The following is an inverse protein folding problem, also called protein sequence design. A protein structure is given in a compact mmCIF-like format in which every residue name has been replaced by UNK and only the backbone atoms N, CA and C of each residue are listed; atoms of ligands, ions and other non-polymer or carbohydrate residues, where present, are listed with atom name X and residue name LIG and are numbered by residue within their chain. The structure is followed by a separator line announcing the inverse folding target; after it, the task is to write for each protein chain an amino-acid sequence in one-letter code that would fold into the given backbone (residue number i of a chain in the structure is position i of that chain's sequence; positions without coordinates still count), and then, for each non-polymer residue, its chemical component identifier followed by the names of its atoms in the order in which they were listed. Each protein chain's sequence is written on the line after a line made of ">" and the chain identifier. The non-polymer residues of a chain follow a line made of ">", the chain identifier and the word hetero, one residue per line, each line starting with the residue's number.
data_IF_777056186414
#
_entry.id   IF_777056186414
#
_cell.length_a   1.000
_cell.length_b   1.000
_cell.length_c   1.000
_cell.angle_alpha   90.00
_cell.angle_beta   90.00
_cell.angle_gamma   90.00
#
_symmetry.space_group_name_H-M   'P 1'
#
loop_
_entity.id
_entity.type
_entity.pdbx_description
1 polymer ?
#
# COMPACT_ATOMS: atom_id res chain seq x y z
N UNK A 1 -6.09 12.90 20.75
CA UNK A 1 -6.95 11.41 20.07
C UNK A 1 -6.43 11.49 18.78
N UNK A 2 -5.74 12.09 17.89
CA UNK A 2 -5.27 12.13 16.50
C UNK A 2 -4.61 11.38 16.09
N UNK A 3 -3.61 11.26 17.02
CA UNK A 3 -2.27 10.34 16.57
C UNK A 3 -2.73 9.04 16.38
N UNK A 4 -3.54 8.12 16.79
CA UNK A 4 -4.15 7.45 16.44
C UNK A 4 -4.64 7.00 14.65
N UNK A 5 -4.70 7.94 14.06
CA UNK A 5 -5.15 8.33 12.94
C UNK A 5 -4.39 7.48 11.73
N UNK A 6 -3.19 7.76 11.91
CA UNK A 6 -1.95 7.36 10.67
C UNK A 6 -1.09 6.25 11.14
N UNK A 7 -2.03 5.37 11.90
CA UNK A 7 -1.05 4.23 12.16
C UNK A 7 0.49 4.15 12.58
N UNK A 8 0.43 5.42 12.98
CA UNK A 8 1.89 5.78 13.90
C UNK A 8 1.76 5.14 15.48
N UNK A 9 2.46 4.30 15.93
CA UNK A 9 2.82 4.72 17.49
C UNK A 9 3.14 5.67 17.81
N UNK A 10 2.16 6.63 19.01
CA UNK A 10 2.76 7.77 19.63
C UNK A 10 3.74 8.12 19.67
N UNK A 11 4.61 9.09 19.46
CA UNK A 11 5.77 9.48 19.71
C UNK A 11 6.62 9.09 21.03
N UNK A 12 7.78 8.22 21.60
CA UNK A 12 8.04 7.39 23.12
C UNK A 12 8.26 8.78 23.36
N UNK A 13 8.69 9.95 23.42
CA UNK A 13 8.89 11.13 23.97
C UNK A 13 7.50 11.55 24.36
N UNK A 14 6.26 11.71 23.74
CA UNK A 14 5.03 11.98 24.39
C UNK A 14 4.50 10.70 25.46
N UNK A 15 4.60 9.86 25.17
CA UNK A 15 4.53 8.83 26.30
C UNK A 15 4.96 9.05 27.67
N UNK A 16 6.33 8.99 27.50
CA UNK A 16 7.06 9.27 28.77
C UNK A 16 6.72 10.19 29.77
N UNK A 17 6.46 11.45 28.47
CA UNK A 17 5.99 12.96 29.27
C UNK A 17 4.80 12.66 29.98
N UNK A 18 3.75 12.02 29.64
CA UNK A 18 2.66 11.76 29.73
C UNK A 18 2.60 11.22 31.28
N UNK A 19 3.08 10.81 31.70
CA UNK A 19 3.11 10.07 33.36
C UNK A 19 4.16 10.96 33.99
N UNK A 20 3.80 11.75 34.72
CA UNK A 20 4.69 12.84 35.39
C UNK A 20 5.40 12.47 36.30
N UNK A 21 5.03 10.69 37.08
CA UNK A 21 6.19 10.34 37.87
C UNK A 21 7.41 9.22 36.84
N UNK A 22 7.21 9.08 36.22
CA UNK A 22 8.21 8.31 34.76
C UNK A 22 9.20 9.36 34.47
N UNK A 23 8.22 10.58 34.24
CA UNK A 23 8.87 11.90 33.89
C UNK A 23 10.55 12.33 35.18
N UNK A 24 9.58 12.41 35.92
CA UNK A 24 10.40 12.74 37.36
C UNK A 24 11.33 11.55 37.45
N UNK A 25 11.55 10.69 37.02
CA UNK A 25 12.41 9.27 37.44
C UNK A 25 13.18 9.43 36.49
N UNK A 26 12.68 9.53 34.75
CA UNK A 26 13.75 9.61 33.78
C UNK A 26 14.46 10.75 33.68
N UNK A 27 13.79 11.96 34.43
CA UNK A 27 14.80 13.45 34.59
C UNK A 27 15.66 12.94 35.28
N UNK A 28 15.79 12.24 36.11
CA UNK A 28 16.83 12.20 37.49
C UNK A 28 17.98 10.70 36.53
N UNK A 29 17.30 10.52 35.49
CA UNK A 29 18.39 9.15 34.95
C UNK A 29 18.66 9.84 33.07
N UNK A 30 18.90 10.94 32.81
CA UNK A 30 18.95 11.79 31.65
C UNK A 30 19.92 10.41 30.70
N UNK A 31 20.36 9.62 31.02
CA UNK A 31 21.01 8.64 29.90
C UNK A 31 20.04 7.60 29.70
N UNK A 32 18.86 6.96 30.51
CA UNK A 32 17.77 6.59 30.16
C UNK A 32 17.15 6.95 29.44
N UNK A 33 16.85 8.08 29.51
CA UNK A 33 15.98 8.70 28.66
C UNK A 33 16.33 8.91 27.23
N UNK A 34 17.40 9.57 26.89
CA UNK A 34 18.06 9.47 25.81
C UNK A 34 18.13 8.04 24.97
N UNK A 35 18.68 6.92 25.83
CA UNK A 35 18.68 5.63 25.61
C UNK A 35 17.04 5.62 24.72
N UNK A 36 15.98 5.48 25.34
CA UNK A 36 15.01 5.38 24.99
C UNK A 36 14.27 6.30 23.93
N UNK A 37 14.62 7.40 23.96
CA UNK A 37 14.21 8.44 23.38
C UNK A 37 15.10 7.85 21.69
N UNK A 38 16.38 7.72 21.58
CA UNK A 38 17.12 7.11 20.46
C UNK A 38 16.56 5.88 19.61
N UNK A 39 15.85 5.18 20.54
CA UNK A 39 15.46 3.71 20.21
C UNK A 39 13.81 3.60 20.45
N UNK A 40 12.84 4.93 19.34
CA UNK A 40 11.14 4.67 19.40
C UNK A 40 11.01 3.53 19.21
N UNK A 41 11.53 2.67 18.39
CA UNK A 41 11.17 1.48 17.83
C UNK A 41 11.42 0.26 17.89
N UNK A 42 11.30 -0.24 19.51
CA UNK A 42 12.00 -1.42 19.60
C UNK A 42 10.67 -2.48 19.64
N UNK A 43 11.22 -3.87 19.36
CA UNK A 43 10.15 -5.11 19.86
C UNK A 43 10.40 -5.55 21.18
N UNK A 44 9.34 -6.12 21.55
CA UNK A 44 9.88 -6.85 22.88
C UNK A 44 11.25 -7.45 23.25
N UNK A 45 11.45 -8.52 21.80
CA UNK A 45 12.89 -8.82 22.01
C UNK A 45 14.07 -8.05 21.84
N UNK A 46 14.19 -6.62 21.33
CA UNK A 46 14.89 -5.88 21.27
C UNK A 46 14.55 -4.76 23.02
N UNK A 47 13.45 -4.57 23.15
CA UNK A 47 13.51 -3.77 24.78
C UNK A 47 13.78 -4.91 25.77
N UNK A 48 14.00 -6.07 25.73
CA UNK A 48 14.54 -7.27 27.05
C UNK A 48 15.97 -7.11 26.43
N UNK A 49 16.63 -7.29 25.55
CA UNK A 49 18.33 -7.09 25.26
C UNK A 49 18.47 -5.70 26.21
N UNK A 50 17.91 -4.00 25.64
CA UNK A 50 18.34 -2.82 25.85
C UNK A 50 18.08 -3.10 27.61
N UNK A 51 17.27 -3.46 28.23
CA UNK A 51 17.01 -3.58 29.81
C UNK A 51 18.29 -4.64 30.24
N UNK A 52 17.92 -5.86 29.72
CA UNK A 52 19.46 -6.86 30.32
C UNK A 52 20.92 -5.87 29.92
N UNK A 53 21.04 -5.25 28.66
CA UNK A 53 22.22 -4.61 29.14
C UNK A 53 22.84 -3.44 29.42
N UNK A 54 21.29 -2.45 30.14
CA UNK A 54 21.67 -1.14 30.91
C UNK A 54 20.96 -1.58 32.00
N UNK A 55 22.11 -1.78 32.87
CA UNK A 55 21.67 -1.58 34.31
C UNK A 55 20.96 -0.40 34.99
N UNK A 56 21.28 0.69 34.40
CA UNK A 56 19.95 1.56 34.86
C UNK A 56 18.51 1.59 34.35
N UNK A 57 18.42 1.20 33.69
CA UNK A 57 17.71 0.83 32.87
C UNK A 57 16.66 -0.59 33.68
N UNK A 58 17.59 -0.99 33.44
CA UNK A 58 16.81 -3.09 34.53
C UNK A 58 16.48 -2.65 35.96
N UNK A 59 17.15 -1.17 36.53
CA UNK A 59 16.62 -0.93 37.72
C UNK A 59 15.65 -0.01 38.00
N UNK A 60 15.37 0.63 36.81
CA UNK A 60 14.20 1.47 36.87
C UNK A 60 12.96 0.24 36.17
N UNK A 61 12.98 -0.30 35.42
CA UNK A 61 12.18 -1.46 34.60
C UNK A 61 11.97 -1.96 35.77
N UNK A 62 12.54 -2.64 36.69
CA UNK A 62 12.20 -3.55 37.52
C UNK A 62 11.41 -3.21 39.09
N UNK A 63 11.78 -1.93 38.88
CA UNK A 63 11.50 -0.46 39.85
C UNK A 63 10.14 0.07 39.80
N UNK A 64 9.60 -0.06 38.73
CA UNK A 64 8.36 1.11 38.04
C UNK A 64 7.36 -0.14 37.31
N UNK A 65 6.34 -0.73 37.57
CA UNK A 65 5.64 -1.40 36.66
C UNK A 65 4.65 -0.87 36.16
N UNK A 66 4.62 0.44 36.16
CA UNK A 66 3.99 1.45 34.69
C UNK A 66 4.50 1.50 34.04
N UNK A 67 6.38 1.71 34.35
CA UNK A 67 7.15 2.03 32.96
C UNK A 67 7.23 1.04 32.34
N UNK A 68 7.16 -0.65 33.23
CA UNK A 68 7.81 -1.67 32.79
C UNK A 68 6.01 -1.97 31.05
N UNK A 69 4.81 -1.74 31.76
CA UNK A 69 3.65 -1.90 31.02
C UNK A 69 3.46 -0.63 29.55
N UNK A 70 4.11 0.43 29.95
CA UNK A 70 4.07 1.73 28.83
C UNK A 70 4.98 1.05 27.74
N UNK A 71 6.35 0.50 28.19
CA UNK A 71 7.39 -0.04 26.99
C UNK A 71 6.76 -1.47 26.39
N UNK A 72 6.46 -2.02 27.34
CA UNK A 72 6.08 -3.53 26.56
C UNK A 72 4.72 -2.98 25.60
N UNK A 73 3.50 -2.88 25.76
CA UNK A 73 2.40 -2.04 25.47
C UNK A 73 3.08 -1.18 23.88
N UNK A 74 4.17 -0.72 24.18
CA UNK A 74 4.78 -0.24 22.55
C UNK A 74 5.15 -1.18 22.29
N UNK A 75 5.73 -2.19 22.50
CA UNK A 75 6.40 -2.83 21.80
C UNK A 75 5.46 -4.04 21.21
N UNK A 76 4.45 -4.03 21.38
CA UNK A 76 3.68 -4.76 21.08
C UNK A 76 2.62 -4.26 19.89
N UNK A 77 2.17 -3.11 19.96
CA UNK A 77 1.85 -2.00 19.13
C UNK A 77 2.97 -1.94 17.99
N UNK A 78 4.14 -1.82 18.54
CA UNK A 78 5.20 -2.09 16.86
C UNK A 78 5.28 -2.69 16.11
N UNK A 79 5.27 -4.48 16.96
CA UNK A 79 5.28 -5.49 16.23
C UNK A 79 3.73 -5.55 15.42
N UNK A 80 2.44 -5.12 16.01
CA UNK A 80 1.45 -5.93 15.19
C UNK A 80 1.16 -4.64 13.81
N UNK A 81 1.92 -3.15 13.82
CA UNK A 81 2.39 -2.42 12.98
C UNK A 81 2.86 -3.15 12.22
N UNK A 82 4.64 -3.50 12.56
CA UNK A 82 5.39 -4.32 11.50
C UNK A 82 4.55 -5.79 11.01
N UNK A 83 3.53 -6.61 11.94
CA UNK A 83 2.86 -7.79 11.10
C UNK A 83 2.15 -7.31 10.28
N UNK A 84 1.27 -6.25 10.45
CA UNK A 84 0.29 -5.38 9.61
C UNK A 84 1.00 -4.59 8.53
N UNK A 85 2.49 -4.58 8.00
CA UNK A 85 3.22 -4.16 7.55
C UNK A 85 3.69 -5.63 6.43
N UNK A 86 3.72 -6.76 7.04
CA UNK A 86 4.61 -7.83 6.74
C UNK A 86 3.34 -8.74 6.22
N UNK A 87 2.26 -8.50 6.88
CA UNK A 87 0.93 -9.24 6.12
C UNK A 87 0.74 -8.58 4.99
N UNK A 88 0.80 -7.05 4.51
CA UNK A 88 0.78 -6.45 3.54
C UNK A 88 2.25 -6.81 2.64
N UNK A 89 1.45 -7.97 2.40
CA UNK A 89 2.62 -8.84 1.10
C UNK A 89 2.94 -7.44 0.09
N UNK A 90 4.15 -7.56 -0.15
CA UNK A 90 4.45 -6.88 -1.76
C UNK A 90 3.55 -7.47 -2.12
N UNK A 91 2.71 -7.82 -3.09
CA UNK A 91 2.52 -8.47 -4.20
C UNK A 91 3.38 -8.47 -5.10
N UNK A 92 4.21 -9.48 -5.06
CA UNK A 92 5.26 -9.66 -5.84
C UNK A 92 5.32 -8.55 -6.93
N UNK A 93 6.07 -7.64 -7.32
CA UNK A 93 5.97 -6.85 -7.92
C UNK A 93 6.45 -7.34 -9.32
N UNK A 94 5.99 -8.02 -9.79
CA UNK A 94 6.00 -8.43 -10.91
C UNK A 94 5.51 -7.61 -12.26
N UNK A 95 6.67 -7.10 -12.64
CA UNK A 95 6.22 -6.00 -13.85
C UNK A 95 5.65 -7.04 -15.05
N UNK A 96 4.45 -6.99 -14.98
CA UNK A 96 3.82 -7.86 -16.57
C UNK A 96 4.48 -7.15 -17.58
N UNK A 97 4.03 -7.90 -18.59
CA UNK A 97 4.77 -8.07 -20.00
C UNK A 97 3.57 -6.28 -20.42
N UNK A 98 4.61 -5.14 -20.87
CA UNK A 98 4.15 -4.09 -21.46
C UNK A 98 3.57 -4.37 -22.79
N UNK A 99 2.32 -4.08 -23.07
CA UNK A 99 1.33 -4.34 -24.05
C UNK A 99 1.36 -2.88 -24.84
N UNK A 100 1.73 -2.54 -26.08
CA UNK A 100 1.25 -1.22 -26.41
C UNK A 100 0.23 -1.43 -27.97
N UNK A 101 -0.67 -1.02 -27.81
CA UNK A 101 -1.63 -1.21 -29.19
C UNK A 101 -2.19 -0.36 -29.72
N UNK A 102 -2.78 0.34 -30.78
CA UNK A 102 -3.50 1.41 -31.65
C UNK A 102 -4.72 1.17 -31.06
N UNK A 103 -5.60 2.73 -30.56
CA UNK A 103 -6.87 2.31 -30.53
C UNK A 103 -7.87 2.14 -31.89
N UNK A 104 -6.99 2.49 -33.13
CA UNK A 104 -7.85 1.63 -34.42
C UNK A 104 -7.62 -0.13 -34.31
N UNK A 105 -6.73 -0.66 -33.81
CA UNK A 105 -6.53 -2.06 -33.60
C UNK A 105 -7.57 -2.80 -32.30
N UNK A 106 -7.90 -1.96 -31.23
CA UNK A 106 -8.50 -1.85 -30.42
C UNK A 106 -10.04 -1.81 -30.91
N UNK A 107 -10.17 -1.62 -31.64
CA UNK A 107 -11.81 -1.19 -32.55
C UNK A 107 -11.76 -2.51 -33.50
N UNK A 108 -10.88 -2.45 -34.27
CA UNK A 108 -10.71 -3.80 -35.06
C UNK A 108 -11.18 -4.60 -34.66
N UNK A 109 -10.66 -5.21 -33.87
CA UNK A 109 -10.40 -6.48 -32.80
C UNK A 109 -12.28 -6.60 -32.16
N UNK A 110 -12.59 -5.29 -32.03
CA UNK A 110 -13.60 -5.30 -31.08
C UNK A 110 -13.88 -5.22 -29.69
N UNK A 111 -12.87 -5.12 -28.92
CA UNK A 111 -11.94 -4.82 -27.48
C UNK A 111 -12.45 -3.67 -27.67
N UNK A 112 -12.99 -2.60 -27.75
CA UNK A 112 -13.41 -0.94 -27.57
C UNK A 112 -14.49 -1.23 -28.39
N UNK A 113 -15.63 -1.31 -27.95
CA UNK A 113 -16.42 -0.75 -28.49
C UNK A 113 -17.16 0.38 -29.18
N UNK A 114 -16.73 1.49 -28.77
CA UNK A 114 -16.67 2.74 -28.82
C UNK A 114 -16.16 3.89 -28.51
N UNK A 115 -15.56 4.90 -28.67
CA UNK A 115 -14.91 6.25 -28.20
C UNK A 115 -15.97 7.34 -27.79
N UNK A 116 -15.83 8.22 -26.54
CA UNK A 116 -16.50 9.27 -26.60
C UNK A 116 -15.89 10.47 -26.53
N UNK A 117 -14.83 10.20 -27.79
CA UNK A 117 -13.63 11.20 -28.20
C UNK A 117 -14.06 11.30 -29.75
N UNK A 118 -12.90 12.80 -30.35
CA UNK A 118 -13.22 13.07 -31.30
C UNK A 118 -12.34 11.72 -32.61
N UNK A 119 -12.80 11.87 -33.50
CA UNK A 119 -12.05 10.58 -34.34
C UNK A 119 -10.66 11.42 -34.84
N UNK A 120 -10.35 12.38 -35.13
CA UNK A 120 -9.19 12.78 -35.00
C UNK A 120 -7.72 12.84 -33.66
N UNK A 121 -8.41 12.75 -32.85
CA UNK A 121 -7.39 12.23 -31.62
C UNK A 121 -7.52 10.55 -31.98
N UNK A 122 -8.51 10.05 -32.31
CA UNK A 122 -8.49 8.05 -31.63
C UNK A 122 -7.86 7.67 -32.50
N UNK A 123 -7.53 8.41 -34.31
CA UNK A 123 -6.76 7.86 -35.04
C UNK A 123 -5.29 8.03 -34.48
N UNK A 124 -4.85 8.74 -33.45
CA UNK A 124 -3.03 8.79 -33.12
C UNK A 124 -3.15 8.24 -31.86
N UNK A 125 -3.68 8.05 -31.07
CA UNK A 125 -3.84 7.51 -29.91
C UNK A 125 -3.95 5.98 -29.81
N UNK A 126 -2.39 5.51 -28.48
CA UNK A 126 -2.19 4.54 -28.36
C UNK A 126 -2.50 4.33 -27.25
N UNK A 127 -2.80 2.49 -26.31
CA UNK A 127 -3.22 2.19 -25.36
C UNK A 127 -2.07 1.23 -25.34
N UNK A 128 -1.64 1.39 -23.31
CA UNK A 128 -0.52 0.39 -23.47
C UNK A 128 -1.33 -0.15 -21.69
N UNK A 129 -1.19 -1.05 -22.20
CA UNK A 129 -1.68 -2.55 -20.85
C UNK A 129 -0.18 -2.68 -20.32
N UNK A 130 -0.15 -2.70 -18.55
CA UNK A 130 0.42 -3.13 -17.88
C UNK A 130 0.01 -4.12 -16.67
N UNK A 131 0.82 -5.24 -16.30
CA UNK A 131 0.10 -5.46 -14.92
C UNK A 131 1.28 -5.97 -14.03
N UNK A 132 0.99 -4.48 -13.02
CA UNK A 132 1.84 -4.34 -11.44
C UNK A 132 1.22 -5.39 -10.87
N UNK A 133 0.02 -5.53 -10.68
CA UNK A 133 -0.37 -6.67 -9.19
C UNK A 133 -1.01 -7.62 -10.43
N UNK A 134 -0.78 -9.03 -9.47
CA UNK A 134 -1.99 -10.02 -10.21
C UNK A 134 -3.44 -9.98 -10.31
N UNK A 135 -3.96 -10.03 -11.28
CA UNK A 135 -5.59 -9.48 -11.49
C UNK A 135 -5.92 -8.19 -11.93
N UNK A 136 -4.69 -7.14 -11.84
CA UNK A 136 -5.12 -6.19 -12.27
C UNK A 136 -4.41 -5.29 -13.15
N UNK A 137 -5.09 -5.07 -14.53
CA UNK A 137 -4.50 -4.83 -15.38
C UNK A 137 -4.18 -3.47 -15.42
N UNK A 138 -3.54 -2.14 -15.76
CA UNK A 138 -3.87 -0.79 -15.74
C UNK A 138 -3.46 -0.23 -17.21
N UNK A 139 -4.20 0.72 -17.66
CA UNK A 139 -4.48 0.64 -18.83
C UNK A 139 -4.17 2.35 -19.58
N UNK A 140 -3.20 2.71 -19.71
CA UNK A 140 -2.88 4.33 -20.28
C UNK A 140 -3.20 4.24 -21.40
N UNK A 141 -3.73 5.46 -22.10
CA UNK A 141 -4.37 6.00 -23.23
C UNK A 141 -3.32 7.16 -23.57
N UNK A 142 -2.96 7.18 -24.26
CA UNK A 142 -1.78 8.39 -24.52
C UNK A 142 -2.04 9.20 -26.34
N UNK A 143 -2.15 10.03 -26.54
CA UNK A 143 -2.45 11.14 -27.20
C UNK A 143 -1.03 11.97 -27.75
N UNK A 144 -0.35 11.88 -29.00
CA UNK A 144 1.03 12.30 -28.97
C UNK A 144 1.64 12.43 -28.01
N UNK A 145 2.17 11.42 -27.51
CA UNK A 145 3.01 11.00 -26.16
C UNK A 145 2.47 11.72 -24.99
N UNK A 146 1.59 12.47 -24.59
CA UNK A 146 0.69 12.64 -23.42
C UNK A 146 -0.31 11.65 -22.70
N UNK A 147 -0.36 11.43 -21.59
CA UNK A 147 -1.43 10.91 -21.02
C UNK A 147 -2.57 11.37 -21.39
N UNK A 148 -3.83 11.04 -21.84
CA UNK A 148 -4.73 11.05 -21.97
C UNK A 148 -6.60 10.23 -21.26
N UNK A 149 -5.87 9.36 -20.64
CA UNK A 149 -6.84 8.97 -20.37
C UNK A 149 -6.37 7.63 -19.12
N UNK A 150 -6.44 7.35 -17.92
CA UNK A 150 -5.61 6.15 -17.63
C UNK A 150 -6.72 5.71 -16.58
N UNK A 151 -7.50 4.17 -16.45
CA UNK A 151 -8.04 3.02 -15.69
C UNK A 151 -7.38 2.46 -15.49
N UNK A 152 -7.93 1.34 -14.35
CA UNK A 152 -7.75 0.12 -14.37
C UNK A 152 -8.80 -1.02 -14.17
N UNK A 153 -8.37 -2.22 -14.61
CA UNK A 153 -9.20 -3.23 -15.17
C UNK A 153 -8.69 -4.60 -13.99
N UNK A 154 -10.17 -4.52 -13.29
CA UNK A 154 -9.49 -5.64 -12.25
C UNK A 154 -10.37 -7.19 -12.55
N UNK A 155 -9.31 -8.09 -12.85
CA UNK A 155 -9.89 -9.17 -13.43
C UNK A 155 -11.47 -10.09 -12.69
N UNK A 156 -11.59 -9.95 -10.78
CA UNK A 156 -12.67 -10.40 -10.70
C UNK A 156 -13.69 -9.27 -11.19
N UNK A 157 -13.47 -7.80 -11.26
CA UNK A 157 -14.80 -7.52 -11.65
C UNK A 157 -15.44 -7.44 -13.38
N UNK A 158 -14.18 -7.92 -14.31
CA UNK A 158 -14.67 -8.21 -15.71
C UNK A 158 -15.08 -10.05 -15.43
N UNK A 159 -14.72 -10.56 -14.84
CA UNK A 159 -15.66 -11.92 -14.59
C UNK A 159 -17.02 -11.61 -13.98
N UNK A 160 -17.05 -11.12 -12.48
CA UNK A 160 -18.54 -10.77 -12.44
C UNK A 160 -19.63 -10.20 -13.59
N UNK A 161 -18.81 -9.42 -14.28
CA UNK A 161 -19.54 -8.94 -15.24
C UNK A 161 -19.81 -9.92 -16.44
N UNK A 162 -18.76 -10.90 -16.57
CA UNK A 162 -19.44 -11.63 -17.85
C UNK A 162 -20.63 -12.77 -17.37
N UNK A 163 -20.00 -12.81 -15.79
CA UNK A 163 -20.92 -13.92 -15.30
C UNK A 163 -22.68 -13.26 -15.51
N UNK A 164 -22.77 -12.03 -14.82
CA UNK A 164 -24.15 -10.99 -15.48
C UNK A 164 -24.49 -11.10 -16.26
N UNK A 165 -23.54 -11.40 -17.58
CA UNK A 165 -24.39 -10.70 -18.72
C UNK A 165 -24.18 -9.57 -19.24
N UNK A 166 -23.48 -8.62 -17.75
CA UNK A 166 -22.99 -7.34 -18.66
C UNK A 166 -21.67 -7.64 -19.62
N UNK A 167 -22.11 -7.13 -20.77
CA UNK A 167 -20.89 -7.27 -21.96
C UNK A 167 -20.14 -6.02 -22.43
N UNK A 168 -20.99 -4.91 -21.62
CA UNK A 168 -20.31 -3.83 -21.79
C UNK A 168 -19.35 -2.80 -20.55
N UNK A 169 -18.37 -2.82 -20.66
CA UNK A 169 -17.53 -1.86 -19.48
C UNK A 169 -17.56 -0.29 -20.05
N UNK A 170 -17.95 0.57 -19.36
CA UNK A 170 -18.10 2.04 -19.74
C UNK A 170 -16.68 2.14 -18.56
N UNK A 171 -16.00 3.19 -19.21
CA UNK A 171 -14.58 3.45 -18.30
C UNK A 171 -14.40 5.07 -19.08
N UNK A 172 -15.82 5.84 -18.93
CA UNK A 172 -16.15 7.27 -19.36
C UNK A 172 -16.03 7.35 -20.69
N UNK A 173 -14.90 7.53 -21.40
CA UNK A 173 -14.46 8.31 -22.55
C UNK A 173 -14.07 6.85 -23.46
N UNK A 174 -14.23 5.88 -23.03
CA UNK A 174 -14.33 4.60 -23.77
C UNK A 174 -14.77 3.41 -23.18
N UNK A 175 -15.47 2.45 -24.24
CA UNK A 175 -16.69 1.33 -23.68
C UNK A 175 -15.78 0.29 -24.39
N UNK A 176 -15.89 -0.79 -24.00
CA UNK A 176 -15.04 -2.29 -23.52
C UNK A 176 -15.54 -2.93 -23.99
N UNK A 177 -15.82 -3.98 -24.75
CA UNK A 177 -16.25 -5.29 -24.43
C UNK A 177 -15.87 -6.03 -23.62
N UNK A 178 -16.34 -7.03 -22.67
CA UNK A 178 -15.89 -7.65 -21.13
C UNK A 178 -15.32 -8.51 -22.14
N UNK A 179 -15.98 -9.47 -22.89
CA UNK A 179 -15.59 -11.27 -23.26
C UNK A 179 -14.17 -10.60 -24.47
N UNK A 180 -14.57 -9.40 -25.28
CA UNK A 180 -12.68 -9.47 -25.85
C UNK A 180 -11.87 -8.72 -25.15
N UNK A 181 -12.07 -8.35 -24.05
CA UNK A 181 -10.89 -7.54 -23.31
C UNK A 181 -10.69 -8.69 -22.34
N UNK A 182 -11.21 -9.74 -21.78
CA UNK A 182 -10.96 -11.14 -21.25
C UNK A 182 -10.34 -11.76 -21.83
N UNK A 183 -10.70 -11.69 -23.19
CA UNK A 183 -9.64 -13.07 -23.71
C UNK A 183 -8.24 -12.33 -24.61
N UNK A 184 -8.63 -10.66 -24.82
CA UNK A 184 -7.38 -9.87 -24.85
C UNK A 184 -6.04 -9.87 -23.98
N UNK A 185 -7.00 -9.91 -22.81
CA UNK A 185 -5.77 -9.92 -21.43
C UNK A 185 -5.09 -11.31 -21.67
N UNK A 186 -5.85 -12.19 -21.83
CA UNK A 186 -5.63 -13.55 -21.29
C UNK A 186 -4.20 -13.89 -22.70
N UNK A 187 -4.50 -13.64 -23.96
CA UNK A 187 -3.68 -13.86 -24.98
C UNK A 187 -2.47 -12.88 -24.73
N UNK A 188 -2.17 -11.88 -24.39
CA UNK A 188 -1.63 -10.52 -24.44
C UNK A 188 -0.37 -10.56 -23.45
N UNK A 189 -1.16 -10.90 -22.29
CA UNK A 189 -0.63 -10.45 -20.78
C UNK A 189 -0.18 -11.85 -20.21
N UNK A 190 0.01 -12.86 -20.63
CA UNK A 190 0.48 -14.27 -20.30
C UNK A 190 1.77 -14.47 -20.51
N UNK A 191 2.47 -14.17 -21.12
CA UNK A 191 4.28 -13.67 -21.33
C UNK A 191 4.46 -14.18 -20.63
#
# INVERSE_FOLDING_TARGET
>A
EELMRIGRAPSLRLVLNSNKEIKAALDKKSEVRELLESKPDLTRSQLQELVYSNAQLKDLYDSRPELKQMLEQRANLFEEVQRELDEVKPEQFVAGPLVRVTAKYLLKEGIVTSFSLPSRMTNKMSFEFSSVRSGTTHVLAQYNGQAALAFDLQLEELLDMQFNRIMVKDQGKVKLDVNRTLMFINERMRA
#
